data_IF_015950683695
#
_entry.id   IF_015950683695
#
_cell.length_a   1.000
_cell.length_b   1.000
_cell.length_c   1.000
_cell.angle_alpha   90.00
_cell.angle_beta   90.00
_cell.angle_gamma   90.00
#
_symmetry.space_group_name_H-M   'P 1'
#
loop_
_entity.id
_entity.type
_entity.pdbx_description
1 polymer ?
#
# COMPACT_ATOMS: atom_id res chain seq x y z
N UNK A 1 -12.79 19.92 19.72
CA UNK A 1 -12.69 20.65 18.45
C UNK A 1 -12.35 19.69 17.62
N UNK A 2 -13.31 19.90 16.50
CA UNK A 2 -12.74 18.94 15.32
C UNK A 2 -11.69 19.16 14.19
N UNK A 3 -11.05 18.42 14.26
CA UNK A 3 -9.34 18.28 13.56
C UNK A 3 -9.55 17.95 11.96
N UNK A 4 -9.13 18.83 11.16
CA UNK A 4 -9.21 18.18 9.59
C UNK A 4 -7.71 18.44 9.18
N UNK A 5 -6.88 17.06 8.67
CA UNK A 5 -5.41 17.10 8.20
C UNK A 5 -5.77 16.75 6.97
N UNK A 6 -4.83 17.82 6.15
CA UNK A 6 -4.71 17.04 4.78
C UNK A 6 -3.44 17.10 4.38
N UNK A 7 -3.06 16.15 3.86
CA UNK A 7 -1.58 16.40 2.70
C UNK A 7 -1.76 17.65 1.77
N UNK A 8 -2.13 17.80 1.17
CA UNK A 8 -2.54 18.61 -0.10
C UNK A 8 -4.09 18.66 0.09
N UNK A 9 -4.63 19.82 -1.07
CA UNK A 9 -5.46 20.23 -0.99
C UNK A 9 -6.27 19.80 -1.72
N UNK A 10 -6.05 18.84 -2.87
CA UNK A 10 -6.42 17.64 -3.31
C UNK A 10 -6.93 16.57 -2.89
N UNK A 11 -6.36 16.24 -1.67
CA UNK A 11 -6.62 15.39 -0.70
C UNK A 11 -7.71 15.56 0.02
N UNK A 12 -8.62 14.58 0.22
CA UNK A 12 -9.63 14.88 1.57
C UNK A 12 -9.17 14.63 2.21
N UNK A 13 -9.95 15.36 3.54
CA UNK A 13 -9.20 15.32 4.94
C UNK A 13 -9.36 14.29 5.11
N UNK A 14 -8.82 13.79 7.01
CA UNK A 14 -8.85 12.78 7.27
C UNK A 14 -9.34 14.00 8.64
N UNK A 15 -10.52 13.26 8.93
CA UNK A 15 -11.65 13.76 9.82
C UNK A 15 -11.32 13.45 11.12
N UNK A 16 -10.99 14.15 12.51
CA UNK A 16 -9.98 14.32 13.73
C UNK A 16 -11.61 14.54 14.57
N UNK A 17 -12.80 14.22 15.01
CA UNK A 17 -13.90 14.81 15.85
C UNK A 17 -13.16 15.58 16.99
N UNK A 18 -12.08 14.74 17.98
CA UNK A 18 -11.75 15.20 19.44
C UNK A 18 -9.72 14.60 19.14
N UNK A 19 -8.67 15.43 18.90
CA UNK A 19 -7.45 15.49 19.07
C UNK A 19 -6.90 15.70 20.10
N UNK A 20 -6.30 14.90 21.04
CA UNK A 20 -5.51 15.32 22.48
C UNK A 20 -4.30 15.15 22.21
N UNK A 21 -2.97 15.99 22.67
CA UNK A 21 -2.15 16.00 22.44
C UNK A 21 -1.35 16.16 24.12
N UNK A 22 -0.65 14.52 23.77
CA UNK A 22 0.47 14.29 25.11
C UNK A 22 1.75 14.23 25.11
N UNK A 23 2.49 15.32 25.95
CA UNK A 23 3.92 14.95 25.46
C UNK A 23 4.35 14.11 26.94
N UNK A 24 4.98 13.32 26.66
CA UNK A 24 5.40 12.69 28.06
C UNK A 24 6.91 11.99 27.52
N UNK A 25 8.10 11.63 28.44
CA UNK A 25 9.13 11.46 28.05
C UNK A 25 9.76 11.30 26.78
N UNK A 26 9.66 12.92 26.52
CA UNK A 26 10.10 13.01 24.55
C UNK A 26 9.05 12.27 23.59
N UNK A 27 8.42 11.73 23.89
CA UNK A 27 7.58 11.26 23.20
C UNK A 27 6.08 12.40 22.96
N UNK A 28 5.47 12.48 21.97
CA UNK A 28 4.50 13.30 21.87
C UNK A 28 3.12 12.37 21.17
N UNK A 29 2.78 11.88 21.62
CA UNK A 29 1.24 11.08 21.20
C UNK A 29 0.21 11.86 20.95
N UNK A 30 -0.38 12.02 19.78
CA UNK A 30 -1.57 12.27 19.05
C UNK A 30 -2.79 11.09 19.22
N UNK A 31 -3.33 11.28 20.28
CA UNK A 31 -4.50 10.77 20.81
C UNK A 31 -5.89 10.94 20.29
N UNK A 32 -6.59 9.93 19.46
CA UNK A 32 -7.87 10.57 19.53
C UNK A 32 -8.78 8.70 19.34
N UNK A 33 -10.17 8.72 19.55
CA UNK A 33 -10.61 7.73 19.84
C UNK A 33 -11.76 7.57 18.23
N UNK A 34 -11.94 7.94 17.69
CA UNK A 34 -12.31 8.50 16.22
C UNK A 34 -11.46 9.30 15.34
N UNK A 35 -11.37 8.47 14.05
CA UNK A 35 -10.82 9.40 12.76
C UNK A 35 -11.22 8.75 11.64
N UNK A 36 -11.46 9.36 10.66
CA UNK A 36 -12.40 8.71 9.50
C UNK A 36 -11.32 9.29 8.27
N UNK A 37 -11.29 8.49 6.99
CA UNK A 37 -10.71 9.71 5.86
C UNK A 37 -11.59 8.88 3.91
N UNK A 38 -12.36 9.77 4.22
CA UNK A 38 -13.07 9.14 2.94
C UNK A 38 -14.23 8.27 3.28
N UNK A 39 -14.65 7.98 4.72
CA UNK A 39 -16.02 6.92 5.45
C UNK A 39 -14.69 5.29 5.51
N UNK A 40 -14.13 5.35 5.37
CA UNK A 40 -12.92 4.73 5.95
C UNK A 40 -12.63 5.05 7.90
N UNK A 41 -12.64 3.96 7.99
CA UNK A 41 -12.61 4.22 9.79
C UNK A 41 -11.00 3.98 10.14
N UNK A 42 -10.47 4.89 10.26
CA UNK A 42 -9.22 4.84 10.90
C UNK A 42 -8.93 4.84 12.72
N UNK A 43 -9.69 4.84 13.18
CA UNK A 43 -9.99 4.74 14.99
C UNK A 43 -8.83 3.84 15.53
N UNK A 44 -8.49 2.90 14.47
CA UNK A 44 -7.32 2.07 15.43
C UNK A 44 -5.90 2.39 14.93
N UNK A 45 -5.96 3.57 14.32
CA UNK A 45 -4.47 3.95 13.85
C UNK A 45 -3.83 4.36 15.07
N UNK A 46 -2.55 4.77 14.88
CA UNK A 46 -1.43 5.50 15.85
C UNK A 46 -0.61 6.32 15.35
N UNK A 47 -0.60 7.63 15.58
CA UNK A 47 0.71 8.23 15.36
C UNK A 47 1.07 9.00 16.35
N UNK A 48 2.78 9.34 16.82
CA UNK A 48 3.33 9.62 17.77
C UNK A 48 4.69 10.08 17.06
N UNK A 49 5.08 11.08 17.93
CA UNK A 49 6.61 11.63 17.41
C UNK A 49 7.33 11.09 18.86
N UNK A 50 8.38 10.48 18.97
CA UNK A 50 9.32 9.98 19.54
C UNK A 50 10.85 10.72 19.94
N UNK A 51 11.29 10.54 20.75
CA UNK A 51 13.05 11.13 21.26
C UNK A 51 12.51 12.46 20.44
N UNK A 52 12.07 13.37 20.82
CA UNK A 52 11.37 14.83 20.42
C UNK A 52 12.82 15.34 20.82
N UNK A 53 13.23 15.49 21.95
CA UNK A 53 14.71 16.46 22.48
C UNK A 53 16.03 15.87 22.21
N UNK A 54 16.36 14.65 21.08
CA UNK A 54 17.49 14.01 20.76
C UNK A 54 17.20 13.88 18.76
N UNK A 55 18.24 15.21 19.00
CA UNK A 55 18.47 14.99 17.47
C UNK A 55 18.83 13.79 16.69
N UNK A 56 19.28 13.37 16.92
CA UNK A 56 19.99 12.01 16.84
C UNK A 56 19.23 10.84 16.43
N UNK A 57 18.35 10.85 17.40
CA UNK A 57 16.75 9.80 17.78
C UNK A 57 15.76 10.45 17.25
N UNK A 58 15.25 11.31 17.28
CA UNK A 58 13.88 11.91 16.95
C UNK A 58 13.52 11.35 15.81
N UNK A 59 12.03 10.83 15.76
CA UNK A 59 11.20 10.45 14.80
C UNK A 59 10.04 10.67 14.64
N UNK A 60 8.96 9.70 13.77
CA UNK A 60 7.92 9.91 13.87
C UNK A 60 7.21 8.05 13.57
N UNK A 61 6.22 7.61 14.59
CA UNK A 61 5.45 6.14 14.36
C UNK A 61 4.21 6.77 13.63
N UNK A 62 3.86 5.59 12.66
CA UNK A 62 2.92 5.76 11.56
C UNK A 62 2.23 4.32 12.47
N UNK A 63 0.82 4.22 12.63
CA UNK A 63 0.14 2.91 11.99
C UNK A 63 -1.15 3.12 11.59
N UNK A 64 -1.12 2.52 10.75
CA UNK A 64 -2.53 3.05 9.61
C UNK A 64 -3.33 1.38 9.50
N UNK A 65 -4.16 1.26 10.59
CA UNK A 65 -5.30 0.66 10.48
C UNK A 65 -6.37 0.69 10.31
N UNK A 66 -6.71 -0.15 9.19
CA UNK A 66 -8.68 0.61 8.58
C UNK A 66 -8.75 -1.25 8.18
N UNK A 67 -10.27 -1.39 7.73
CA UNK A 67 -10.76 -2.16 7.38
C UNK A 67 -11.49 -2.37 5.88
N UNK A 68 -11.28 -0.67 5.41
CA UNK A 68 -11.93 -0.74 4.44
C UNK A 68 -11.51 0.63 3.74
N UNK A 69 -10.22 1.04 3.85
CA UNK A 69 -9.28 1.97 3.27
C UNK A 69 -9.12 1.88 1.93
N UNK A 70 -9.11 2.96 1.01
CA UNK A 70 -8.67 2.88 -0.23
C UNK A 70 -7.72 3.71 -0.75
N UNK A 71 -7.01 3.14 -1.30
CA UNK A 71 -5.84 4.11 -2.38
C UNK A 71 -6.59 4.43 -3.11
N UNK A 72 -7.44 5.92 -3.45
CA UNK A 72 -8.07 6.43 -4.20
C UNK A 72 -7.13 6.98 -5.18
N UNK A 73 -7.80 7.77 -6.47
CA UNK A 73 -6.93 8.76 -7.20
C UNK A 73 -6.51 9.78 -6.44
N UNK A 74 -7.34 10.39 -5.63
CA UNK A 74 -7.12 11.91 -5.07
C UNK A 74 -5.57 11.41 -3.62
N UNK A 75 -5.79 10.32 -3.31
CA UNK A 75 -4.62 10.00 -2.24
C UNK A 75 -3.54 9.84 -3.27
N UNK A 76 -3.54 9.25 -4.65
CA UNK A 76 -2.45 9.08 -5.76
C UNK A 76 -1.62 10.31 -5.91
N UNK A 77 -2.78 11.12 -6.26
CA UNK A 77 -2.01 12.42 -7.25
C UNK A 77 -1.41 13.19 -5.71
N UNK A 78 -2.35 13.33 -4.20
CA UNK A 78 -1.47 14.27 -3.26
C UNK A 78 -0.78 13.89 -2.99
N UNK A 79 -0.22 12.19 -3.45
CA UNK A 79 1.36 11.67 -3.45
C UNK A 79 2.74 12.22 -4.12
N UNK A 80 2.41 12.56 -5.01
CA UNK A 80 2.94 13.18 -6.44
C UNK A 80 3.77 14.08 -5.81
N UNK A 81 2.87 15.45 -5.17
CA UNK A 81 3.75 16.40 -4.52
C UNK A 81 4.88 16.25 -3.82
N UNK A 82 4.96 14.77 -3.46
CA UNK A 82 5.73 14.62 -2.26
C UNK A 82 6.88 13.28 -2.94
N UNK A 83 6.91 13.42 -4.64
CA UNK A 83 7.94 12.33 -5.46
C UNK A 83 7.40 10.92 -5.45
N UNK A 84 6.22 10.89 -4.68
CA UNK A 84 6.07 8.98 -4.55
C UNK A 84 4.62 8.80 -5.53
N UNK A 85 5.02 8.52 -6.53
CA UNK A 85 4.51 8.11 -7.78
C UNK A 85 4.01 6.36 -7.57
N UNK A 86 2.80 5.86 -7.64
CA UNK A 86 2.46 4.71 -7.96
C UNK A 86 1.96 4.55 -9.52
N UNK A 87 2.27 3.50 -9.89
CA UNK A 87 1.72 3.45 -11.44
C UNK A 87 0.35 2.88 -11.75
N UNK A 88 -0.88 2.86 -9.98
CA UNK A 88 -1.80 2.21 -9.78
C UNK A 88 -2.72 3.49 -8.98
N UNK A 89 -3.97 2.99 -8.54
CA UNK A 89 -4.88 3.60 -7.94
C UNK A 89 -6.03 2.87 -7.94
N UNK A 90 -6.61 2.78 -6.99
CA UNK A 90 -7.94 2.06 -7.10
C UNK A 90 -9.09 2.31 -7.06
N UNK A 91 -9.68 1.53 -8.11
CA UNK A 91 -11.22 2.15 -8.60
C UNK A 91 -11.98 2.08 -7.72
N UNK A 92 -12.58 0.53 -7.03
CA UNK A 92 -13.46 0.24 -6.56
C UNK A 92 -12.97 -1.04 -5.63
N UNK A 93 -13.51 -1.73 -4.95
CA UNK A 93 -13.22 -2.58 -3.71
C UNK A 93 -12.79 -2.00 -2.12
N UNK A 94 -12.14 -2.78 -1.24
CA UNK A 94 -11.99 -3.10 -0.43
C UNK A 94 -10.58 -3.16 0.16
N UNK A 95 -9.70 -2.43 0.88
CA UNK A 95 -8.49 -3.27 1.25
C UNK A 95 -8.73 -2.69 2.97
N UNK A 96 -8.75 -3.64 3.80
CA UNK A 96 -8.13 -4.15 5.02
C UNK A 96 -6.53 -4.37 5.35
N UNK A 97 -6.16 -3.07 5.87
CA UNK A 97 -5.03 -2.54 6.34
C UNK A 97 -4.29 -2.78 7.71
N UNK A 98 -3.40 -2.67 7.68
CA UNK A 98 -2.43 -2.64 8.95
C UNK A 98 -0.91 -2.47 9.09
N UNK A 99 -0.50 -0.77 8.68
CA UNK A 99 0.65 -0.77 8.16
C UNK A 99 1.39 0.18 9.20
N UNK A 100 2.49 -0.42 9.03
CA UNK A 100 3.25 -0.01 9.95
C UNK A 100 4.67 0.89 9.63
N UNK A 101 4.85 1.83 10.10
CA UNK A 101 5.90 2.83 9.39
C UNK A 101 6.79 3.46 11.04
N UNK A 102 8.04 3.69 11.07
CA UNK A 102 8.60 4.05 11.96
C UNK A 102 10.02 4.38 11.07
N UNK A 103 10.09 5.86 11.02
CA UNK A 103 10.99 6.68 10.38
C UNK A 103 12.07 7.39 11.24
N UNK A 104 13.05 7.24 11.40
CA UNK A 104 13.88 8.31 12.34
C UNK A 104 13.97 9.73 11.32
N UNK A 105 14.35 10.49 11.77
CA UNK A 105 14.58 11.97 11.18
C UNK A 105 16.10 12.85 10.73
N UNK A 106 16.84 12.03 10.81
CA UNK A 106 17.91 12.29 10.73
C UNK A 106 18.90 11.31 9.30
N UNK A 107 19.73 11.98 8.84
CA UNK A 107 20.33 11.68 7.18
C UNK A 107 20.32 9.91 7.35
N UNK A 108 21.46 9.88 8.85
CA UNK A 108 21.66 8.31 8.65
C UNK A 108 20.69 6.96 9.55
N UNK A 109 19.23 7.62 9.80
CA UNK A 109 18.47 7.08 10.40
C UNK A 109 17.80 5.94 9.61
N UNK A 110 16.96 4.66 10.10
CA UNK A 110 16.91 3.96 9.76
C UNK A 110 15.48 3.96 9.22
N UNK A 111 14.72 3.68 8.60
CA UNK A 111 13.33 3.50 8.00
C UNK A 111 12.82 1.82 8.34
N UNK A 112 12.05 1.95 9.09
CA UNK A 112 11.18 0.29 9.73
C UNK A 112 9.81 0.86 9.13
N UNK A 113 9.41 -0.33 8.26
CA UNK A 113 7.98 -0.73 7.50
C UNK A 113 7.98 -2.05 7.74
N UNK A 114 6.59 -2.41 7.61
CA UNK A 114 5.94 -3.55 7.80
C UNK A 114 4.43 -3.65 7.74
N UNK A 115 3.67 -4.49 6.97
CA UNK A 115 2.47 -4.35 7.14
C UNK A 115 1.74 -5.32 6.30
N UNK A 116 0.19 -5.76 6.51
CA UNK A 116 -0.73 -6.47 5.79
C UNK A 116 -1.98 -6.10 5.13
N UNK A 117 -2.15 -6.26 3.60
CA UNK A 117 -2.72 -5.63 3.30
C UNK A 117 -4.27 -6.36 2.74
N UNK A 118 -5.34 -6.74 3.18
CA UNK A 118 -6.27 -7.99 2.27
C UNK A 118 -7.14 -7.23 1.47
N UNK A 119 -6.75 -7.21 0.11
CA UNK A 119 -7.79 -7.06 -1.06
C UNK A 119 -8.94 -7.70 -1.38
N UNK A 120 -9.68 -7.11 -1.48
CA UNK A 120 -11.12 -8.27 -2.01
C UNK A 120 -12.10 -7.40 -3.03
N UNK A 121 -12.24 -7.50 -3.81
CA UNK A 121 -12.84 -7.42 -5.14
C UNK A 121 -12.76 -5.89 -5.57
N UNK A 122 -11.33 -5.78 -5.59
CA UNK A 122 -10.94 -4.63 -5.76
C UNK A 122 -11.08 -4.19 -7.45
N UNK A 123 -10.43 -3.37 -8.19
CA UNK A 123 -10.29 -2.89 -9.50
C UNK A 123 -9.38 -1.81 -8.99
N UNK A 124 -7.93 -2.10 -10.03
CA UNK A 124 -7.20 -0.95 -9.72
C UNK A 124 -6.50 -0.41 -11.58
N UNK A 125 -6.31 0.94 -11.38
CA UNK A 125 -6.09 1.21 -12.78
C UNK A 125 -5.09 1.01 -13.54
N UNK A 126 -4.11 0.18 -13.15
CA UNK A 126 -3.13 -0.98 -14.02
C UNK A 126 -3.73 -1.53 -14.83
N UNK A 127 -3.97 -0.93 -15.89
CA UNK A 127 -3.88 -2.35 -17.18
C UNK A 127 -5.31 -2.77 -16.44
N UNK A 128 -6.07 -2.44 -15.82
CA UNK A 128 -7.83 -2.15 -15.28
C UNK A 128 -7.91 -3.78 -14.63
N UNK A 129 -7.46 -4.43 -14.05
CA UNK A 129 -7.01 -5.45 -13.29
C UNK A 129 -8.08 -5.53 -12.13
N UNK A 130 -9.32 -6.38 -12.39
CA UNK A 130 -9.94 -7.06 -11.37
C UNK A 130 -8.86 -8.20 -10.38
N UNK A 131 -9.29 -8.26 -9.16
CA UNK A 131 -8.82 -8.38 -8.19
C UNK A 131 -9.59 -9.05 -7.08
N UNK A 132 -10.23 -10.57 -7.18
CA UNK A 132 -11.55 -10.98 -6.36
C UNK A 132 -10.67 -10.86 -5.29
N UNK A 133 -9.37 -11.41 -4.89
CA UNK A 133 -8.73 -11.47 -3.58
C UNK A 133 -6.94 -11.66 -3.79
N UNK A 134 -6.58 -10.54 -2.91
CA UNK A 134 -5.02 -10.78 -2.77
C UNK A 134 -4.71 -10.84 -1.16
N UNK A 135 -3.55 -11.09 -0.52
CA UNK A 135 -3.14 -11.13 0.78
C UNK A 135 -2.11 -10.75 0.51
N UNK A 136 -1.64 -9.34 0.75
CA UNK A 136 -0.07 -8.53 0.75
C UNK A 136 0.77 -8.82 2.21
N UNK A 137 1.82 -9.05 1.99
CA UNK A 137 2.66 -9.25 3.50
C UNK A 137 3.98 -8.54 3.02
N UNK A 138 4.25 -7.21 3.80
CA UNK A 138 5.06 -6.13 3.39
C UNK A 138 6.28 -6.50 5.26
N UNK A 139 7.40 -6.66 5.09
CA UNK A 139 8.38 -6.80 6.08
C UNK A 139 9.51 -6.20 5.76
N UNK A 140 10.11 -5.02 5.84
CA UNK A 140 10.89 -4.77 4.99
C UNK A 140 11.15 -4.79 3.99
N UNK A 141 12.85 -5.34 3.39
CA UNK A 141 12.87 -5.63 1.97
C UNK A 141 11.94 -7.01 1.49
N UNK A 142 11.49 -7.40 2.26
CA UNK A 142 10.22 -8.69 2.01
C UNK A 142 9.05 -8.38 1.58
N UNK A 143 8.57 -8.32 0.60
CA UNK A 143 6.91 -8.26 -0.20
C UNK A 143 6.30 -9.82 -0.97
N UNK A 144 5.56 -10.25 0.00
CA UNK A 144 5.05 -11.48 0.09
C UNK A 144 3.30 -11.17 -0.79
N UNK A 145 2.85 -11.68 -2.09
CA UNK A 145 1.19 -11.46 -2.59
C UNK A 145 1.19 -13.17 -2.27
N UNK A 146 0.17 -13.40 -1.27
CA UNK A 146 -0.53 -15.01 -1.08
C UNK A 146 -2.01 -15.22 -2.19
N UNK A 147 -2.24 -15.75 -2.63
CA UNK A 147 -3.51 -16.65 -3.34
C UNK A 147 -4.31 -15.32 -4.03
N UNK A 148 -3.76 -14.10 -4.74
CA UNK A 148 -4.11 -13.31 -5.48
C UNK A 148 -4.94 -14.03 -6.54
N UNK A 149 -6.06 -13.58 -7.02
CA UNK A 149 -6.38 -13.86 -8.11
C UNK A 149 -7.10 -12.97 -8.73
N UNK A 150 -6.71 -12.35 -9.89
CA UNK A 150 -6.75 -11.38 -11.17
C UNK A 150 -7.28 -11.89 -12.58
N UNK A 151 -7.73 -10.79 -12.82
CA UNK A 151 -8.36 -10.60 -14.33
C UNK A 151 -8.37 -9.35 -14.66
N UNK A 152 -8.25 -9.24 -16.15
CA UNK A 152 -8.48 -8.48 -17.38
C UNK A 152 -8.94 -8.31 -18.45
N UNK A 153 -8.68 -7.53 -19.43
CA UNK A 153 -9.33 -7.82 -21.23
C UNK A 153 -8.48 -8.49 -21.82
N UNK A 154 -7.61 -9.29 -20.75
CA UNK A 154 -6.14 -10.75 -21.51
C UNK A 154 -5.83 -11.39 -20.58
N UNK A 155 -5.43 -11.29 -19.68
CA UNK A 155 -5.40 -12.21 -18.98
C UNK A 155 -6.31 -12.67 -17.71
N UNK A 156 -6.53 -13.73 -17.08
CA UNK A 156 -6.85 -14.42 -15.73
C UNK A 156 -6.13 -15.54 -15.21
N UNK A 157 -5.48 -15.22 -13.73
CA UNK A 157 -4.86 -16.09 -13.25
C UNK A 157 -4.87 -15.72 -11.89
N UNK A 158 -4.20 -17.03 -11.33
CA UNK A 158 -4.19 -16.95 -9.96
C UNK A 158 -2.84 -17.01 -9.28
N UNK A 159 -2.01 -16.33 -8.00
CA UNK A 159 -0.57 -16.40 -8.39
C UNK A 159 -0.40 -16.16 -7.13
N UNK A 160 1.13 -16.42 -6.36
CA UNK A 160 1.15 -16.41 -5.30
C UNK A 160 2.87 -15.58 -5.38
N UNK A 161 3.26 -14.56 -5.00
CA UNK A 161 4.73 -14.12 -5.50
C UNK A 161 5.08 -13.38 -4.36
N UNK A 162 6.03 -13.32 -4.45
CA UNK A 162 7.64 -13.00 -3.62
C UNK A 162 8.25 -11.71 -3.97
N UNK A 163 8.78 -11.06 -3.18
CA UNK A 163 9.95 -10.21 -3.84
C UNK A 163 10.63 -9.93 -2.47
N UNK A 164 12.03 -9.66 -3.33
CA UNK A 164 13.11 -9.15 -2.01
C UNK A 164 13.67 -7.52 -3.21
N UNK A 165 12.88 -6.36 -2.33
CA UNK A 165 12.97 -5.01 -2.53
C UNK A 165 14.50 -4.99 -2.18
N UNK A 166 15.14 -5.25 -1.74
CA UNK A 166 16.98 -4.86 -1.75
C UNK A 166 17.52 -5.44 -3.13
N UNK A 167 17.08 -6.57 -3.64
CA UNK A 167 17.60 -7.12 -4.74
C UNK A 167 16.82 -6.68 -6.00
N UNK A 168 16.03 -6.07 -5.90
CA UNK A 168 15.18 -5.74 -6.75
C UNK A 168 14.85 -7.05 -7.89
N UNK A 169 14.30 -8.07 -7.18
CA UNK A 169 14.07 -9.22 -7.39
C UNK A 169 12.49 -9.75 -6.96
N UNK A 170 12.12 -10.43 -8.11
CA UNK A 170 10.29 -10.97 -7.88
C UNK A 170 10.25 -12.38 -8.49
N UNK A 171 9.91 -13.48 -7.66
CA UNK A 171 9.34 -14.66 -8.34
C UNK A 171 7.38 -15.01 -8.05
N UNK A 172 7.29 -15.61 -9.39
CA UNK A 172 5.53 -15.63 -9.37
C UNK A 172 5.19 -16.96 -9.23
N UNK A 173 4.69 -17.84 -8.51
CA UNK A 173 3.85 -18.84 -8.87
C UNK A 173 2.78 -19.15 -9.47
N UNK A 174 2.47 -18.85 -10.89
CA UNK A 174 1.20 -18.43 -11.80
C UNK A 174 0.49 -19.49 -12.16
N UNK A 175 -0.76 -19.39 -11.89
CA UNK A 175 -2.01 -20.82 -12.66
C UNK A 175 -2.45 -19.71 -13.63
N UNK A 176 -2.33 -19.57 -14.88
CA UNK A 176 -3.21 -18.90 -15.93
C UNK A 176 -4.15 -19.75 -16.33
N UNK A 177 -5.34 -19.01 -16.00
CA UNK A 177 -6.73 -19.71 -16.61
C UNK A 177 -6.51 -19.26 -18.20
N UNK A 178 -6.80 -18.36 -18.36
CA UNK A 178 -6.35 -17.93 -19.79
C UNK A 178 -5.61 -16.77 -20.26
N UNK A 179 -4.86 -16.63 -21.19
CA UNK A 179 -3.91 -15.45 -21.55
C UNK A 179 -4.32 -15.68 -23.51
N UNK A 180 -4.77 -14.36 -24.12
CA UNK A 180 -4.99 -14.11 -25.25
C UNK A 180 -4.92 -13.12 -25.81
N UNK A 181 -4.69 -12.50 -27.02
CA UNK A 181 -4.44 -11.20 -27.73
C UNK A 181 -5.55 -11.63 -29.12
N UNK A 182 -5.98 -10.52 -29.55
CA UNK A 182 -6.88 -10.32 -30.76
C UNK A 182 -8.11 -11.48 -30.25
N UNK A 183 -8.72 -11.71 -29.08
CA UNK A 183 -9.71 -12.58 -28.95
C UNK A 183 -8.97 -13.68 -29.54
N UNK A 184 -7.89 -14.11 -28.89
CA UNK A 184 -7.81 -15.61 -29.35
C UNK A 184 -6.71 -15.74 -30.75
N UNK A 185 -7.12 -15.19 -31.93
CA UNK A 185 -6.43 -15.19 -33.32
C UNK A 185 -4.78 -14.67 -33.16
N UNK A 186 -4.33 -14.06 -32.58
CA UNK A 186 -2.58 -14.37 -32.30
C UNK A 186 -2.10 -14.97 -31.02
N UNK A 187 -2.74 -15.07 -29.90
CA UNK A 187 -2.15 -15.89 -29.26
C UNK A 187 -3.62 -16.32 -27.92
N UNK A 188 -3.73 -17.45 -27.66
CA UNK A 188 -4.44 -18.13 -26.62
C UNK A 188 -4.03 -19.12 -25.59
N UNK A 189 -3.50 -19.16 -24.98
CA UNK A 189 -2.95 -20.11 -24.08
C UNK A 189 -3.83 -19.95 -22.77
N UNK A 190 -4.27 -21.44 -22.55
CA UNK A 190 -4.97 -21.89 -21.37
C UNK A 190 -4.50 -22.82 -20.65
N UNK A 191 -4.94 -22.97 -19.08
CA UNK A 191 -4.60 -23.98 -17.93
C UNK A 191 -2.87 -23.75 -18.21
N UNK A 192 -2.11 -22.75 -17.62
CA UNK A 192 -0.71 -23.03 -18.09
C UNK A 192 -0.43 -22.33 -16.08
N UNK A 193 0.64 -23.38 -16.11
CA UNK A 193 1.43 -23.01 -15.05
C UNK A 193 2.56 -22.92 -15.39
N UNK A 194 3.11 -21.05 -14.59
CA UNK A 194 4.06 -20.81 -15.38
C UNK A 194 5.19 -20.19 -13.89
N UNK A 195 6.19 -20.65 -13.42
CA UNK A 195 6.99 -19.98 -12.47
C UNK A 195 8.07 -18.47 -13.36
N UNK A 196 7.35 -17.03 -12.96
CA UNK A 196 7.15 -15.78 -13.55
C UNK A 196 8.97 -15.62 -13.09
N UNK A 197 10.50 -15.20 -13.53
CA UNK A 197 11.13 -14.26 -12.79
C UNK A 197 11.30 -12.69 -13.33
N UNK A 198 11.05 -11.94 -12.18
CA UNK A 198 11.19 -10.64 -12.28
C UNK A 198 12.58 -10.06 -11.96
N UNK A 199 13.85 -9.51 -13.05
CA UNK A 199 14.86 -8.78 -11.91
C UNK A 199 14.08 -7.41 -12.81
N UNK A 200 14.15 -6.60 -11.86
CA UNK A 200 14.20 -5.38 -11.91
C UNK A 200 15.25 -4.32 -11.57
N UNK A 201 16.32 -4.73 -11.27
CA UNK A 201 17.37 -3.83 -10.87
C UNK A 201 18.18 -3.42 -12.04
N UNK A 202 17.58 -3.59 -12.87
CA UNK A 202 17.85 -2.90 -13.93
C UNK A 202 16.72 -1.86 -14.44
N UNK A 203 17.07 -0.52 -14.70
CA UNK A 203 15.50 -0.07 -15.54
C UNK A 203 15.47 -0.57 -16.74
N UNK A 204 14.14 -0.94 -16.90
CA UNK A 204 13.81 -1.75 -18.20
C UNK A 204 13.20 -0.44 -19.34
N UNK A 205 13.92 0.25 -19.90
CA UNK A 205 14.04 1.38 -20.56
C UNK A 205 13.17 0.19 -21.74
N UNK A 206 12.35 0.38 -21.70
CA UNK A 206 10.98 0.27 -22.83
C UNK A 206 10.73 1.44 -24.25
#
# INVERSE_FOLDING_TARGET
NNVKVRLDDKMNAIEIPKLDLNLNKQKLDFVFNKAFYNGADLSSSKVYLYDLFDEKKAGIYLRIKSNNLKFDEKLAKALEDYHFSLPFYQKSGKIKSDLELKIDFHDKGEIFYSGILALENASISLADFNIAKAFVKLNQNNLNIENASVENGFLKADFNAKFDLQKQQGNFNTQISRLYFDNGELLDLKNQNVEVKLDYSQNVNI
#
